data_IF_083856691418
#
_entry.id   IF_083856691418
#
_cell.length_a   1.000
_cell.length_b   1.000
_cell.length_c   1.000
_cell.angle_alpha   90.00
_cell.angle_beta   90.00
_cell.angle_gamma   90.00
#
_symmetry.space_group_name_H-M   'P 1'
#
loop_
_entity.id
_entity.type
_entity.pdbx_description
1 polymer ?
#
# COMPACT_ATOMS: atom_id res chain seq x y z
N UNK A 1 37.55 2.29 -8.50
CA UNK A 1 36.59 0.38 -8.46
C UNK A 1 36.31 0.87 -6.75
N UNK A 2 35.64 1.71 -6.39
CA UNK A 2 35.42 1.91 -4.98
C UNK A 2 33.90 1.78 -4.63
N UNK A 3 33.18 1.62 -5.91
CA UNK A 3 31.61 1.98 -6.45
C UNK A 3 30.84 0.87 -5.88
N UNK A 4 31.58 -0.68 -5.84
CA UNK A 4 30.44 -1.84 -5.85
C UNK A 4 30.95 -2.82 -4.36
N UNK A 5 31.29 -2.20 -3.37
CA UNK A 5 31.96 -2.32 -1.93
C UNK A 5 30.22 -1.90 -1.47
N UNK A 6 29.74 -0.32 -2.22
CA UNK A 6 28.92 0.05 -1.56
C UNK A 6 27.82 -0.62 -1.49
N UNK A 7 27.11 -0.95 -2.42
CA UNK A 7 25.79 -1.94 -3.14
C UNK A 7 25.87 -3.28 -1.91
N UNK A 8 26.83 -3.71 -1.47
CA UNK A 8 26.71 -5.17 -1.15
C UNK A 8 26.70 -4.75 0.72
N UNK A 9 26.63 -3.81 1.32
CA UNK A 9 26.51 -3.33 2.36
C UNK A 9 25.20 -2.84 2.41
N UNK A 10 24.41 -2.46 1.94
CA UNK A 10 23.02 -1.76 1.79
C UNK A 10 21.85 -3.18 1.78
N UNK A 11 22.66 -3.68 0.97
CA UNK A 11 21.45 -5.08 0.82
C UNK A 11 21.70 -6.34 2.24
N UNK A 12 22.85 -6.18 2.69
CA UNK A 12 22.88 -6.60 3.85
C UNK A 12 22.29 -6.49 5.42
N UNK A 13 21.58 -5.81 5.47
CA UNK A 13 20.73 -5.60 6.82
C UNK A 13 19.47 -4.89 6.99
N UNK A 14 18.22 -6.10 6.12
CA UNK A 14 17.43 -5.93 6.54
C UNK A 14 17.13 -6.26 8.18
N UNK A 15 16.52 -5.79 8.98
CA UNK A 15 16.31 -6.28 9.99
C UNK A 15 15.69 -7.45 9.83
N UNK A 16 15.66 -8.84 10.43
CA UNK A 16 14.90 -9.64 10.43
C UNK A 16 13.58 -9.42 11.34
N UNK A 17 12.75 -9.08 11.15
CA UNK A 17 11.86 -8.58 11.69
C UNK A 17 10.69 -9.94 12.10
N UNK A 18 11.09 -9.97 13.47
CA UNK A 18 10.88 -10.95 14.21
C UNK A 18 9.07 -11.04 13.84
N UNK A 19 8.91 -12.23 13.19
CA UNK A 19 7.30 -12.03 13.23
C UNK A 19 6.61 -12.74 14.37
N UNK A 20 6.50 -11.49 14.99
CA UNK A 20 6.01 -11.44 16.50
C UNK A 20 4.04 -12.43 16.71
N UNK A 21 3.46 -11.75 15.74
CA UNK A 21 1.95 -11.12 15.46
C UNK A 21 1.16 -12.65 14.74
N UNK A 22 0.06 -12.70 15.43
CA UNK A 22 0.17 -14.47 15.36
C UNK A 22 -1.44 -14.09 14.52
N UNK A 23 -1.89 -14.89 14.20
CA UNK A 23 -3.34 -14.91 12.98
C UNK A 23 -4.09 -15.87 13.61
N UNK A 24 -4.94 -15.88 13.97
CA UNK A 24 -5.74 -17.17 14.68
C UNK A 24 -7.15 -17.44 14.21
N UNK A 25 -7.28 -18.48 13.03
CA UNK A 25 -8.57 -18.63 12.04
C UNK A 25 -8.56 -19.60 12.12
N UNK A 26 -10.40 -19.78 12.46
CA UNK A 26 -11.12 -21.06 12.32
C UNK A 26 -11.89 -21.29 10.62
N UNK A 27 -12.20 -22.50 10.51
CA UNK A 27 -12.36 -22.71 8.97
C UNK A 27 -13.18 -24.28 9.49
N UNK A 28 -13.43 -24.67 7.92
CA UNK A 28 -14.23 -26.17 7.82
C UNK A 28 -12.88 -27.09 7.85
N UNK A 29 -13.47 -28.37 8.12
CA UNK A 29 -12.27 -29.52 7.51
C UNK A 29 -12.02 -29.85 6.10
N UNK A 30 -13.41 -29.15 5.21
CA UNK A 30 -13.39 -29.44 3.63
C UNK A 30 -12.00 -27.94 3.16
N UNK A 31 -12.36 -26.80 3.71
CA UNK A 31 -11.49 -25.74 3.74
C UNK A 31 -10.25 -26.12 4.11
N UNK A 32 -10.01 -26.24 4.96
CA UNK A 32 -8.55 -26.68 5.75
C UNK A 32 -7.74 -28.15 4.92
N UNK A 33 -8.78 -28.87 4.46
CA UNK A 33 -8.18 -29.95 3.08
C UNK A 33 -7.49 -29.22 1.99
N UNK A 34 -8.69 -28.69 1.65
CA UNK A 34 -8.11 -27.38 -0.01
C UNK A 34 -7.25 -26.97 0.19
N UNK A 35 -7.04 -26.33 1.60
CA UNK A 35 -6.10 -25.19 1.37
C UNK A 35 -4.78 -26.05 1.81
N UNK A 36 -4.69 -27.46 2.33
CA UNK A 36 -3.22 -27.76 2.35
C UNK A 36 -3.60 -28.92 1.10
N UNK A 37 -4.05 -29.22 -0.07
CA UNK A 37 -3.97 -29.60 -1.10
C UNK A 37 -3.26 -28.71 -1.92
N UNK A 38 -3.89 -27.56 -2.33
CA UNK A 38 -3.23 -26.15 -2.61
C UNK A 38 -1.71 -26.04 -2.35
N UNK A 39 -1.56 -26.12 -1.00
CA UNK A 39 0.00 -25.44 -0.76
C UNK A 39 1.01 -26.87 -1.42
N UNK A 40 0.46 -28.04 -1.37
CA UNK A 40 1.10 -29.04 -1.44
C UNK A 40 1.56 -29.15 -3.02
N UNK A 41 0.59 -28.88 -3.98
CA UNK A 41 0.47 -28.42 -5.04
C UNK A 41 1.88 -27.34 -5.76
N UNK A 42 2.10 -26.60 -4.89
CA UNK A 42 2.88 -25.25 -4.85
C UNK A 42 4.21 -25.35 -4.14
N UNK A 43 4.27 -27.01 -3.66
CA UNK A 43 5.71 -27.05 -2.92
C UNK A 43 6.19 -26.11 -1.68
N UNK A 44 4.92 -25.72 -0.71
CA UNK A 44 5.09 -24.88 0.21
C UNK A 44 4.26 -25.13 1.46
N UNK A 45 4.99 -24.97 2.79
CA UNK A 45 3.83 -24.94 3.51
C UNK A 45 2.75 -24.60 3.85
N UNK A 46 1.70 -25.04 4.61
CA UNK A 46 0.42 -24.29 4.55
C UNK A 46 0.46 -22.63 5.08
N UNK A 47 1.35 -22.20 5.87
CA UNK A 47 1.41 -21.01 6.33
C UNK A 47 1.88 -20.04 5.73
N UNK A 48 3.27 -20.48 4.83
CA UNK A 48 3.49 -19.79 3.57
C UNK A 48 2.54 -19.84 2.54
N UNK A 49 2.05 -20.48 2.12
CA UNK A 49 0.46 -20.39 1.44
C UNK A 49 -0.49 -19.77 1.86
N UNK A 50 -0.90 -19.49 2.93
CA UNK A 50 -2.00 -18.77 3.46
C UNK A 50 -1.42 -17.18 3.29
N UNK A 51 -0.54 -16.86 3.98
CA UNK A 51 0.22 -15.68 4.35
C UNK A 51 0.35 -15.19 2.58
N UNK A 52 1.13 -16.11 1.95
CA UNK A 52 1.15 -14.97 0.21
C UNK A 52 -0.14 -15.22 -0.26
N UNK A 53 -0.89 -15.83 -0.45
CA UNK A 53 -2.37 -15.66 -0.93
C UNK A 53 -3.01 -14.10 -0.04
N UNK A 54 -2.99 -14.46 1.77
CA UNK A 54 -3.59 -13.32 2.04
C UNK A 54 -2.61 -11.99 1.76
N UNK A 55 -1.32 -11.58 1.82
CA UNK A 55 -1.24 -10.51 1.52
C UNK A 55 -1.30 -10.09 0.04
N UNK A 56 -1.04 -11.03 -1.04
CA UNK A 56 -1.52 -10.42 -2.21
C UNK A 56 -2.86 -9.94 -2.88
N UNK A 57 -4.13 -10.57 -2.00
CA UNK A 57 -5.21 -10.02 -1.43
C UNK A 57 -5.41 -8.81 -1.36
N UNK A 58 -4.82 -8.52 0.01
CA UNK A 58 -4.73 -7.28 0.73
C UNK A 58 -4.45 -5.96 -0.34
N UNK A 59 -2.93 -6.44 -0.86
CA UNK A 59 -1.97 -5.57 -1.74
C UNK A 59 -3.54 -5.09 -2.98
N UNK A 60 -4.12 -6.26 -3.54
CA UNK A 60 -4.89 -5.71 -4.54
C UNK A 60 -6.13 -4.64 -4.00
N UNK A 61 -7.12 -5.17 -3.14
CA UNK A 61 -7.95 -4.29 -2.49
C UNK A 61 -7.08 -3.02 -2.13
N UNK A 62 -6.25 -3.04 -1.40
CA UNK A 62 -5.83 -1.34 -1.23
C UNK A 62 -5.40 -0.75 -2.52
N UNK A 63 -5.08 -1.39 -3.50
CA UNK A 63 -4.43 -0.90 -5.36
C UNK A 63 -6.00 -0.36 -5.31
N UNK A 64 -7.23 -0.94 -5.56
CA UNK A 64 -8.23 -1.56 -6.07
C UNK A 64 -9.23 0.13 -5.21
N UNK A 65 -9.03 0.60 -4.08
CA UNK A 65 -9.69 1.55 -3.19
C UNK A 65 -8.66 2.73 -3.50
N UNK A 66 -7.36 2.39 -3.60
CA UNK A 66 -6.49 3.94 -3.83
C UNK A 66 -6.70 4.16 -5.46
N UNK A 67 -7.16 3.53 -6.07
CA UNK A 67 -7.12 3.87 -7.71
C UNK A 67 -8.57 4.93 -8.07
N UNK A 68 -8.10 6.11 -8.50
CA UNK A 68 -8.50 6.96 -8.93
C UNK A 68 -9.02 6.76 -10.60
N UNK A 69 -10.61 6.01 -10.56
CA UNK A 69 -10.68 5.52 -12.03
C UNK A 69 -10.75 6.66 -12.87
N UNK A 70 -10.10 7.65 -13.83
CA UNK A 70 -10.30 8.38 -14.63
C UNK A 70 -11.13 8.61 -16.20
N UNK A 71 -12.15 8.56 -16.28
CA UNK A 71 -12.56 8.39 -17.53
C UNK A 71 -11.57 8.94 -18.75
N UNK A 72 -11.56 8.97 -20.01
CA UNK A 72 -10.61 9.31 -21.08
C UNK A 72 -11.01 10.99 -21.05
N UNK A 73 -12.00 11.33 -20.81
CA UNK A 73 -12.09 13.08 -20.59
C UNK A 73 -11.55 13.54 -19.26
N UNK A 74 -11.85 12.70 -18.40
CA UNK A 74 -11.48 12.93 -16.91
C UNK A 74 -9.95 13.17 -16.91
N UNK A 75 -9.14 12.57 -17.42
CA UNK A 75 -7.69 12.12 -17.69
C UNK A 75 -7.16 13.14 -17.60
N UNK A 76 -7.75 13.70 -19.77
CA UNK A 76 -7.26 14.96 -20.54
C UNK A 76 -7.65 16.13 -19.47
N UNK A 77 -8.66 16.52 -18.83
CA UNK A 77 -8.89 17.30 -18.03
C UNK A 77 -7.76 17.13 -16.36
N UNK A 78 -7.53 16.19 -15.68
CA UNK A 78 -6.33 16.65 -15.19
C UNK A 78 -5.01 16.94 -15.53
N UNK A 79 -4.68 16.19 -16.84
CA UNK A 79 -3.52 16.35 -17.51
C UNK A 79 -3.46 18.10 -18.28
N UNK A 80 -4.42 18.82 -18.26
CA UNK A 80 -4.27 19.85 -18.71
C UNK A 80 -4.25 21.00 -17.46
N UNK A 81 -4.65 20.62 -16.38
CA UNK A 81 -4.70 20.98 -15.62
C UNK A 81 -3.12 20.92 -14.46
N UNK A 82 -2.62 19.83 -14.67
CA UNK A 82 -1.38 19.73 -14.66
C UNK A 82 -0.26 20.61 -15.29
N UNK A 83 -0.63 20.68 -16.72
CA UNK A 83 0.23 21.57 -17.22
C UNK A 83 0.27 23.05 -17.32
N UNK A 84 -0.86 23.27 -16.52
CA UNK A 84 -1.35 24.80 -16.14
C UNK A 84 -0.89 25.25 -14.96
N UNK A 85 -0.13 27.03 -15.26
CA UNK A 85 0.72 27.51 -14.06
C UNK A 85 -0.77 27.45 -12.76
N UNK A 86 -0.27 27.25 -11.44
CA UNK A 86 -1.68 27.28 -10.36
C UNK A 86 -1.79 28.76 -10.09
N UNK A 87 -2.96 28.89 -10.43
CA UNK A 87 -3.52 30.01 -9.63
C UNK A 87 -4.12 30.08 -8.45
N UNK A 88 -4.07 31.02 -7.63
CA UNK A 88 -4.65 31.17 -6.26
C UNK A 88 -5.93 31.12 -6.26
N UNK A 89 -7.09 30.25 -5.76
CA UNK A 89 -8.66 30.78 -5.59
C UNK A 89 -8.44 31.50 -4.04
N UNK A 90 -8.81 32.60 -4.47
CA UNK A 90 -9.21 33.36 -3.33
C UNK A 90 -10.16 32.84 -2.13
N UNK A 91 -10.97 32.28 -2.62
CA UNK A 91 -11.99 31.08 -1.43
C UNK A 91 -10.86 30.52 -0.41
N UNK A 92 -10.19 29.44 -1.54
CA UNK A 92 -9.30 28.31 -1.06
C UNK A 92 -8.07 29.12 0.03
N UNK A 93 -7.67 30.03 -0.30
CA UNK A 93 -6.72 30.78 0.09
C UNK A 93 -7.37 31.60 1.72
N UNK A 94 -8.48 32.03 1.89
CA UNK A 94 -9.13 32.26 2.93
C UNK A 94 -9.39 31.31 3.71
N UNK A 95 -10.06 29.94 3.18
CA UNK A 95 -10.40 28.87 4.07
C UNK A 95 -8.66 28.41 4.56
N UNK A 96 -7.89 27.78 3.92
CA UNK A 96 -6.92 27.81 4.54
C UNK A 96 -5.94 29.13 5.91
N UNK A 97 -6.00 30.10 5.60
CA UNK A 97 -5.71 30.99 6.72
C UNK A 97 -6.66 31.30 7.54
N UNK A 98 -7.76 30.40 7.63
CA UNK A 98 -9.02 30.36 8.79
C UNK A 98 -8.40 29.16 9.33
N UNK A 99 -8.46 28.24 9.06
CA UNK A 99 -8.27 26.57 9.49
C UNK A 99 -6.79 26.91 10.28
N UNK A 100 -5.49 27.22 9.36
CA UNK A 100 -4.50 27.87 10.16
C UNK A 100 -4.45 28.58 11.58
N UNK A 101 -5.56 29.08 11.43
CA UNK A 101 -5.68 30.25 12.29
C UNK A 101 -6.00 29.66 13.91
N UNK A 102 -6.76 28.79 13.58
CA UNK A 102 -7.57 28.03 14.79
C UNK A 102 -6.45 27.02 15.36
N UNK A 103 -5.88 26.49 14.62
CA UNK A 103 -4.79 25.38 15.01
C UNK A 103 -3.88 26.09 16.08
N UNK A 104 -3.44 27.68 15.67
CA UNK A 104 -2.38 28.12 16.72
C UNK A 104 -3.30 28.55 17.76
N UNK A 105 -4.53 28.44 18.13
CA UNK A 105 -5.16 29.44 19.44
C UNK A 105 -5.49 28.12 20.72
N UNK A 106 -4.92 26.85 20.43
CA UNK A 106 -5.52 25.52 21.10
C UNK A 106 -4.38 25.68 21.76
N UNK A 107 -3.13 26.33 22.16
CA UNK A 107 -1.64 26.18 22.84
C UNK A 107 -1.50 27.05 23.49
#
# INVERSE_FOLDING_TARGET
>A
MYIQSAYAEVLRRQPMTTKTERINVRCSEDSLKLLRDAAELQGQDLTSFIMGASLERARAVMAEERVLRLSPAELLQVESALESEAGVNPQLAALVRAVHGVQHVST
#
